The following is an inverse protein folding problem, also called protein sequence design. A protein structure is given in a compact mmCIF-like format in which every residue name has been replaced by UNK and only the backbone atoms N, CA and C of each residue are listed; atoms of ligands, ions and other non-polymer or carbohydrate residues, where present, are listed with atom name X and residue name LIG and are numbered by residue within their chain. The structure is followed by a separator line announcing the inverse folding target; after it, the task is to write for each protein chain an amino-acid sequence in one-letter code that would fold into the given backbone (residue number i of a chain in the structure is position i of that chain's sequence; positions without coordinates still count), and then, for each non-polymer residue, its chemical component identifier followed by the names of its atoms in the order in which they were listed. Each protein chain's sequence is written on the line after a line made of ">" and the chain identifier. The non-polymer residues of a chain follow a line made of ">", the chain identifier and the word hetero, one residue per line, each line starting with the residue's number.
data_IF_044865132189
#
_entry.id   IF_044865132189
#
_cell.length_a   1.000
_cell.length_b   1.000
_cell.length_c   1.000
_cell.angle_alpha   90.00
_cell.angle_beta   90.00
_cell.angle_gamma   90.00
#
_symmetry.space_group_name_H-M   'P 1'
#
loop_
_entity.id
_entity.type
_entity.pdbx_description
1 polymer ?
#
# COMPACT_ATOMS: atom_id res chain seq x y z
N UNK A 1 19.86 -8.09 16.39
CA UNK A 1 18.73 -7.73 16.29
C UNK A 1 18.08 -8.64 15.58
N UNK A 2 16.90 -9.37 15.42
CA UNK A 2 16.22 -10.14 14.65
C UNK A 2 15.43 -8.78 13.13
N UNK A 3 15.29 -9.35 12.07
CA UNK A 3 15.26 -8.13 11.20
C UNK A 3 13.41 -7.94 11.44
N UNK A 4 13.21 -6.80 11.11
CA UNK A 4 11.55 -6.37 11.31
C UNK A 4 10.75 -7.09 10.00
N UNK A 5 9.83 -7.88 10.59
CA UNK A 5 8.77 -8.63 9.66
C UNK A 5 7.94 -8.27 9.40
N UNK A 6 7.75 -8.08 7.63
CA UNK A 6 6.24 -7.15 7.37
C UNK A 6 5.15 -8.42 7.09
N UNK A 7 4.12 -8.68 7.47
CA UNK A 7 2.92 -9.64 6.73
C UNK A 7 1.80 -8.15 5.65
N UNK A 8 2.23 -8.93 4.61
CA UNK A 8 1.29 -8.71 3.58
C UNK A 8 -0.10 -9.76 3.46
N UNK A 9 -1.09 -9.06 3.96
CA UNK A 9 -2.23 -9.73 3.88
C UNK A 9 -3.23 -9.19 2.43
N UNK A 10 -3.45 -10.55 1.12
CA UNK A 10 -4.26 -10.17 0.73
C UNK A 10 -5.55 -10.98 0.46
N UNK A 11 -6.22 -10.14 0.39
CA UNK A 11 -7.58 -10.11 -0.02
C UNK A 11 -8.32 -10.36 -1.27
N UNK A 12 -7.81 -11.66 -2.21
CA UNK A 12 -8.77 -12.06 -3.12
C UNK A 12 -7.72 -11.08 -4.47
N UNK A 13 -6.92 -11.13 -4.37
CA UNK A 13 -5.74 -10.39 -5.61
C UNK A 13 -6.00 -11.46 -6.83
N UNK A 14 -6.11 -10.83 -7.57
CA UNK A 14 -6.36 -11.67 -8.94
C UNK A 14 -4.93 -12.02 -9.50
N UNK A 15 -3.54 -11.46 -9.34
CA UNK A 15 -2.44 -11.78 -9.68
C UNK A 15 -1.50 -12.27 -8.60
N UNK A 16 -0.69 -13.01 -8.53
CA UNK A 16 0.05 -13.29 -6.91
C UNK A 16 1.44 -12.69 -7.49
N UNK A 17 2.02 -12.88 -8.67
CA UNK A 17 2.79 -12.32 -9.08
C UNK A 17 3.23 -10.79 -8.60
N UNK A 18 2.16 -9.75 -8.79
CA UNK A 18 2.47 -8.38 -8.36
C UNK A 18 2.55 -8.26 -7.29
N UNK A 19 1.73 -9.35 -6.15
CA UNK A 19 1.93 -9.60 -4.41
C UNK A 19 4.02 -10.09 -4.46
N UNK A 20 4.46 -10.85 -5.30
CA UNK A 20 5.72 -11.19 -4.70
C UNK A 20 6.42 -10.24 -5.52
N UNK A 21 6.24 -9.74 -6.38
CA UNK A 21 7.05 -8.31 -6.97
C UNK A 21 7.34 -7.20 -6.07
N UNK A 22 5.84 -6.88 -5.52
CA UNK A 22 6.23 -5.52 -4.14
C UNK A 22 6.62 -6.06 -2.72
N UNK A 23 6.72 -7.43 -2.71
CA UNK A 23 7.16 -7.95 -1.34
C UNK A 23 8.63 -8.19 -1.92
N UNK A 24 9.42 -8.17 -2.99
CA UNK A 24 11.12 -8.45 -3.51
C UNK A 24 11.64 -6.78 -3.12
N UNK A 25 10.58 -5.75 -3.74
CA UNK A 25 10.66 -4.21 -3.52
C UNK A 25 10.82 -4.15 -2.23
N UNK A 26 9.74 -4.42 -1.21
CA UNK A 26 9.92 -4.31 0.07
C UNK A 26 10.83 -4.69 0.94
N UNK A 27 11.26 -5.57 0.93
CA UNK A 27 12.13 -6.27 1.13
C UNK A 27 13.44 -5.95 0.92
N UNK A 28 13.77 -5.37 -0.13
CA UNK A 28 15.27 -4.28 -0.84
C UNK A 28 15.04 -3.41 0.26
N UNK A 29 14.32 -2.15 0.20
CA UNK A 29 13.97 -1.27 0.08
C UNK A 29 14.00 -1.02 2.16
N UNK A 30 13.30 -1.88 2.55
CA UNK A 30 13.12 -1.82 4.23
C UNK A 30 14.32 -2.37 5.24
N UNK A 31 15.16 -3.01 4.06
CA UNK A 31 16.07 -4.21 4.66
C UNK A 31 15.19 -5.65 5.30
N UNK A 32 13.80 -5.90 5.62
CA UNK A 32 13.33 -6.30 6.12
C UNK A 32 12.70 -8.44 5.93
N UNK A 33 12.40 -8.78 6.58
CA UNK A 33 11.67 -10.20 5.61
C UNK A 33 10.00 -9.39 5.88
N UNK A 34 9.50 -10.45 4.58
CA UNK A 34 8.48 -9.91 3.97
C UNK A 34 7.44 -11.31 4.18
N UNK A 35 6.80 -11.39 4.43
CA UNK A 35 5.73 -12.81 5.22
C UNK A 35 4.22 -12.44 4.18
N UNK A 36 3.44 -13.34 3.53
CA UNK A 36 2.48 -13.61 2.62
C UNK A 36 1.73 -14.33 3.37
N UNK A 37 0.38 -13.50 3.73
CA UNK A 37 -1.02 -14.44 4.09
C UNK A 37 -2.17 -14.13 3.12
N UNK A 38 -2.63 -15.13 2.65
CA UNK A 38 -3.80 -15.01 1.95
C UNK A 38 -5.05 -14.92 3.17
N UNK A 39 -5.88 -14.12 3.15
CA UNK A 39 -7.29 -14.45 4.35
C UNK A 39 -8.44 -14.23 3.15
N UNK A 40 -9.86 -14.69 3.39
CA UNK A 40 -10.77 -14.37 2.97
C UNK A 40 -11.91 -14.20 4.17
N UNK A 41 -12.80 -12.84 4.20
CA UNK A 41 -13.92 -12.59 4.55
C UNK A 41 -14.57 -11.55 4.18
N UNK A 42 -15.71 -11.18 4.36
CA UNK A 42 -16.62 -10.79 3.66
C UNK A 42 -16.65 -9.13 4.45
N UNK A 43 -16.34 -8.36 3.12
CA UNK A 43 -16.01 -6.69 3.28
C UNK A 43 -17.29 -5.69 2.72
N UNK A 44 -17.98 -6.36 2.52
CA UNK A 44 -19.94 -5.93 2.14
C UNK A 44 -19.98 -4.99 3.05
N UNK A 45 -19.99 -5.41 4.57
CA UNK A 45 -20.51 -4.14 5.69
C UNK A 45 -19.73 -2.82 5.35
N UNK A 46 -18.21 -2.67 4.78
CA UNK A 46 -17.85 -1.50 4.67
C UNK A 46 -17.93 -0.67 3.42
N UNK A 47 -18.76 -1.42 1.97
CA UNK A 47 -19.43 -0.73 1.11
C UNK A 47 -20.35 0.31 1.71
N UNK A 48 -20.23 1.54 0.81
CA UNK A 48 -20.82 2.76 1.12
C UNK A 48 -21.65 2.67 -0.69
N UNK A 49 -22.85 2.56 -0.55
CA UNK A 49 -23.92 2.09 -1.86
C UNK A 49 -23.84 3.64 -2.32
N UNK A 50 -23.79 4.62 -1.77
CA UNK A 50 -24.00 6.40 -2.60
C UNK A 50 -22.63 6.67 -3.13
N UNK A 51 -21.19 6.01 -2.51
CA UNK A 51 -20.59 6.30 -3.10
C UNK A 51 -19.55 5.33 -4.33
N UNK A 52 -20.49 4.07 -4.00
CA UNK A 52 -20.08 2.82 -4.46
C UNK A 52 -18.32 2.95 -3.93
N UNK A 53 -17.63 2.99 -2.98
CA UNK A 53 -16.80 2.67 -2.83
C UNK A 53 -16.53 1.93 -1.43
N UNK A 54 -15.50 1.48 -0.64
CA UNK A 54 -15.51 0.96 0.56
C UNK A 54 -14.62 2.14 1.43
N UNK A 55 -14.91 1.93 2.36
CA UNK A 55 -14.67 2.89 3.22
C UNK A 55 -13.48 2.17 3.86
N UNK A 56 -12.15 3.40 3.79
CA UNK A 56 -10.49 2.56 3.98
C UNK A 56 -10.50 2.77 5.56
N UNK A 57 -10.71 3.65 6.38
CA UNK A 57 -10.71 3.72 7.36
C UNK A 57 -11.31 2.57 8.45
N UNK A 58 -12.75 2.07 8.21
CA UNK A 58 -13.06 0.57 8.83
C UNK A 58 -12.42 -0.97 7.81
N UNK A 59 -11.71 -0.67 6.79
CA UNK A 59 -10.51 -1.58 6.55
C UNK A 59 -9.37 -1.76 7.24
N UNK A 60 -9.16 -0.62 7.43
CA UNK A 60 -7.57 -0.40 8.26
C UNK A 60 -7.71 -1.12 9.23
N UNK A 61 -8.97 -0.63 10.21
CA UNK A 61 -9.47 -1.31 11.61
C UNK A 61 -9.36 -2.48 11.62
N UNK A 62 -9.93 -3.55 10.70
CA UNK A 62 -10.38 -4.60 10.40
C UNK A 62 -8.98 -5.74 9.97
N UNK A 63 -7.76 -5.07 9.16
CA UNK A 63 -6.48 -5.39 8.90
C UNK A 63 -5.28 -5.51 10.31
N UNK A 64 -5.79 -4.09 11.06
CA UNK A 64 -5.09 -4.06 12.49
C UNK A 64 -5.51 -5.05 13.69
N UNK A 65 -7.22 -5.38 13.55
CA UNK A 65 -7.25 -6.43 14.41
C UNK A 65 -7.05 -7.48 14.26
N UNK A 66 -6.31 -8.23 13.16
CA UNK A 66 -6.05 -9.37 12.71
C UNK A 66 -4.74 -10.09 13.43
N UNK A 67 -4.78 -10.96 14.10
CA UNK A 67 -3.10 -11.15 14.61
C UNK A 67 -2.45 -11.99 13.80
N UNK A 68 -1.56 -11.94 13.26
CA UNK A 68 0.03 -12.37 13.07
C UNK A 68 1.15 -12.34 13.67
N UNK A 69 1.37 -13.20 14.55
CA UNK A 69 2.32 -13.52 15.33
C UNK A 69 3.73 -13.59 14.97
N UNK A 70 4.48 -12.55 15.26
CA UNK A 70 5.72 -12.43 14.81
C UNK A 70 5.96 -11.27 13.77
N UNK A 71 4.58 -10.58 13.52
CA UNK A 71 4.84 -9.53 12.81
C UNK A 71 4.77 -8.00 13.29
N UNK A 72 6.04 -7.03 12.79
CA UNK A 72 5.81 -6.21 13.56
C UNK A 72 5.36 -4.95 12.57
N UNK A 73 5.01 -5.38 11.46
CA UNK A 73 3.66 -4.70 10.18
C UNK A 73 3.06 -5.33 9.50
N UNK A 74 2.03 -4.89 9.53
CA UNK A 74 0.80 -5.46 8.35
C UNK A 74 0.38 -4.62 7.64
N UNK A 75 0.12 -4.97 6.39
CA UNK A 75 -0.55 -4.24 5.00
C UNK A 75 -1.68 -4.63 4.67
N UNK A 76 -2.35 -4.69 4.19
CA UNK A 76 -3.61 -5.37 3.60
C UNK A 76 -3.67 -4.72 2.34
N UNK A 77 -3.80 -5.64 1.50
CA UNK A 77 -3.72 -5.93 0.02
C UNK A 77 -5.47 -5.95 -0.47
N UNK A 78 -5.62 -5.06 -1.22
CA UNK A 78 -7.48 -4.60 -1.79
C UNK A 78 -7.49 -4.63 -3.09
N UNK A 79 -8.37 -5.05 -4.11
CA UNK A 79 -8.91 -4.66 -5.52
C UNK A 79 -9.77 -4.00 -5.48
N UNK A 80 -10.44 -2.64 -4.69
CA UNK A 80 -11.61 -2.48 -4.14
C UNK A 80 -11.25 -0.84 -4.46
N UNK A 81 -12.41 0.05 -4.67
CA UNK A 81 -12.00 1.80 -4.92
C UNK A 81 -12.49 1.96 -3.32
N UNK A 82 -10.97 2.85 -3.01
CA UNK A 82 -11.00 3.18 -1.25
C UNK A 82 -11.58 4.85 -1.31
N UNK A 83 -11.90 5.05 -0.04
CA UNK A 83 -12.79 6.44 0.68
C UNK A 83 -12.06 6.55 1.85
N UNK A 84 -11.69 7.68 2.10
CA UNK A 84 -12.05 8.09 3.38
C UNK A 84 -12.98 9.97 3.19
N UNK A 85 -13.74 9.72 4.60
CA UNK A 85 -14.52 10.88 4.33
C UNK A 85 -14.72 12.42 3.52
N UNK A 86 -13.23 12.49 3.79
CA UNK A 86 -12.69 13.80 3.31
C UNK A 86 -12.10 14.31 1.98
N UNK A 87 -11.89 13.00 1.46
CA UNK A 87 -11.46 12.72 -0.21
C UNK A 87 -12.10 11.89 -0.81
N UNK A 88 -12.41 12.09 -2.39
CA UNK A 88 -12.84 11.74 -3.42
C UNK A 88 -12.55 9.59 -3.47
N UNK A 89 -11.24 9.70 -3.05
CA UNK A 89 -10.82 8.32 -3.06
C UNK A 89 -9.11 8.23 -2.57
N UNK A 90 -9.04 7.34 -2.15
CA UNK A 90 -7.21 7.29 -2.12
C UNK A 90 -7.22 5.45 -2.67
N UNK A 91 -5.38 5.67 -2.87
CA UNK A 91 -5.12 4.26 -2.76
C UNK A 91 -4.59 3.85 -2.08
N UNK A 92 -3.88 4.19 -0.96
CA UNK A 92 -3.64 3.47 0.06
C UNK A 92 -4.22 4.38 1.59
N UNK A 93 -3.84 4.16 2.67
CA UNK A 93 -4.19 4.40 3.69
C UNK A 93 -2.98 3.60 4.81
N UNK A 94 -2.06 4.40 5.69
CA UNK A 94 -1.16 3.51 7.18
C UNK A 94 -0.86 4.56 8.17
N UNK A 95 -1.06 4.04 9.30
CA UNK A 95 -1.28 4.62 10.67
C UNK A 95 0.71 5.15 10.66
N UNK A 96 0.41 6.60 11.00
CA UNK A 96 1.87 6.69 10.82
C UNK A 96 2.43 6.83 11.78
N UNK A 97 4.02 5.94 11.74
CA UNK A 97 4.75 5.21 12.84
C UNK A 97 4.00 3.94 13.35
N UNK A 98 2.96 3.87 13.09
CA UNK A 98 2.14 2.66 13.33
C UNK A 98 1.95 1.34 13.03
N UNK A 99 1.39 0.39 13.26
CA UNK A 99 1.43 -1.42 12.83
C UNK A 99 1.08 -1.56 11.55
N UNK A 100 0.32 -0.74 11.15
CA UNK A 100 -1.04 -1.16 9.62
C UNK A 100 -1.42 0.01 8.67
N UNK A 101 -1.51 -0.34 7.88
CA UNK A 101 -1.70 -0.02 6.19
C UNK A 101 -2.28 -0.69 5.48
N UNK A 102 -3.02 -0.09 4.85
CA UNK A 102 -3.59 -0.98 3.46
C UNK A 102 -3.23 -0.09 1.95
N UNK A 103 -3.49 -1.02 1.10
CA UNK A 103 -3.34 -0.14 0.04
C UNK A 103 -4.31 -1.09 -1.60
N UNK A 104 -4.70 -0.30 -2.29
CA UNK A 104 -5.73 -1.00 -3.18
C UNK A 104 -5.04 -0.55 -4.84
N UNK A 105 -5.29 -1.37 -5.68
CA UNK A 105 -5.14 -1.59 -6.79
C UNK A 105 -5.63 -1.00 -7.70
N UNK A 106 -7.13 -1.46 -7.39
CA UNK A 106 -8.61 -0.69 -7.80
C UNK A 106 -8.27 0.88 -8.92
N UNK A 107 -7.67 1.60 -8.78
CA UNK A 107 -7.75 3.24 -9.01
C UNK A 107 -6.16 3.38 -9.81
N UNK A 108 -5.19 2.01 -10.23
CA UNK A 108 -4.40 2.19 -10.13
C UNK A 108 -3.97 1.73 -11.79
N UNK A 109 -5.11 1.16 -12.45
CA UNK A 109 -4.94 0.50 -13.72
C UNK A 109 -5.46 1.25 -14.40
N UNK A 110 -4.93 1.21 -15.78
CA UNK A 110 -5.55 1.90 -17.20
C UNK A 110 -7.06 1.82 -17.70
N UNK A 111 -7.56 0.47 -17.19
CA UNK A 111 -8.80 0.55 -17.77
C UNK A 111 -10.31 1.25 -16.99
N UNK A 112 -9.68 1.98 -15.78
CA UNK A 112 -10.37 2.58 -15.11
C UNK A 112 -10.57 3.80 -15.90
N UNK A 113 -9.40 4.61 -16.83
CA UNK A 113 -9.75 5.73 -17.56
C UNK A 113 -9.72 5.48 -18.81
N UNK A 114 -10.24 4.08 -19.30
CA UNK A 114 -10.47 4.29 -20.45
C UNK A 114 -9.25 4.01 -21.31
N UNK A 115 -7.96 3.32 -21.08
CA UNK A 115 -7.38 3.33 -21.78
C UNK A 115 -6.91 1.76 -21.75
N UNK A 116 -6.06 1.30 -23.07
CA UNK A 116 -5.77 -0.56 -22.98
C UNK A 116 -5.12 -0.85 -21.73
N UNK A 117 -4.99 -2.01 -20.66
CA UNK A 117 -4.59 -2.48 -19.95
C UNK A 117 -2.90 -2.64 -19.89
N UNK A 118 -2.25 -2.65 -18.76
CA UNK A 118 -0.76 -2.67 -18.83
C UNK A 118 -0.90 -3.25 -17.71
N UNK A 119 -0.27 -5.28 -18.04
CA UNK A 119 0.09 -5.09 -15.87
C UNK A 119 0.76 -4.99 -15.96
N UNK A 120 2.00 -4.65 -16.53
CA UNK A 120 3.49 -4.23 -16.18
C UNK A 120 3.79 -2.87 -15.36
N UNK A 121 2.61 -1.72 -16.40
CA UNK A 121 2.54 -0.68 -15.41
C UNK A 121 1.70 -1.14 -14.18
N UNK A 122 0.67 -1.66 -14.22
CA UNK A 122 -0.22 -1.76 -12.83
C UNK A 122 0.54 -2.50 -11.56
N UNK A 123 1.63 -3.00 -11.74
CA UNK A 123 2.48 -4.16 -10.68
C UNK A 123 2.84 -3.32 -10.55
N UNK A 124 3.89 -2.27 -11.17
CA UNK A 124 4.86 -1.16 -10.71
C UNK A 124 4.22 0.19 -10.05
N UNK A 125 2.80 0.35 -10.06
CA UNK A 125 2.34 1.76 -9.59
C UNK A 125 1.96 1.05 -8.31
N UNK A 126 1.32 -0.86 -8.22
CA UNK A 126 1.26 -1.14 -7.00
C UNK A 126 1.69 -1.43 -5.91
N UNK A 127 3.17 -1.63 -6.60
CA UNK A 127 4.58 -1.97 -5.84
C UNK A 127 4.82 -0.60 -5.49
N UNK A 128 4.94 0.26 -5.85
CA UNK A 128 4.93 1.70 -5.44
C UNK A 128 4.07 2.63 -4.45
N UNK A 129 3.00 2.31 -4.24
CA UNK A 129 1.77 2.39 -3.36
C UNK A 129 2.07 1.68 -1.58
N UNK A 130 2.40 0.89 -2.39
CA UNK A 130 2.69 -0.54 -1.22
C UNK A 130 4.30 0.11 -0.50
N UNK A 131 5.22 0.31 -1.07
CA UNK A 131 6.71 0.54 -0.42
C UNK A 131 6.21 2.88 0.18
N UNK A 132 5.03 2.99 -0.63
CA UNK A 132 4.83 4.49 0.09
C UNK A 132 3.97 4.10 1.34
N UNK A 133 3.04 3.50 1.62
CA UNK A 133 1.98 3.19 2.88
C UNK A 133 2.97 2.13 3.92
N UNK A 134 4.03 1.41 3.31
CA UNK A 134 4.98 1.06 4.29
C UNK A 134 6.04 1.95 4.77
N UNK A 135 6.73 3.06 4.05
CA UNK A 135 7.41 4.22 4.30
C UNK A 135 6.68 5.12 5.83
N UNK A 136 5.01 5.59 5.47
CA UNK A 136 4.05 6.12 6.55
C UNK A 136 4.60 5.07 8.06
N UNK A 137 4.33 3.98 8.01
CA UNK A 137 4.48 2.84 9.05
C UNK A 137 5.60 2.76 9.98
N UNK A 138 6.74 2.96 8.76
CA UNK A 138 8.29 3.49 9.60
C UNK A 138 8.57 4.75 9.73
N UNK A 139 7.45 5.75 9.83
CA UNK A 139 7.08 7.33 10.14
C UNK A 139 7.74 8.45 9.51
N UNK A 140 7.65 7.64 8.16
CA UNK A 140 7.73 8.79 6.85
C UNK A 140 6.95 9.53 6.75
N UNK A 141 7.04 10.81 6.73
CA UNK A 141 6.06 12.02 6.12
C UNK A 141 6.18 11.88 4.63
N UNK A 142 5.56 12.83 3.68
CA UNK A 142 5.17 12.91 2.11
C UNK A 142 6.87 13.99 2.54
N UNK A 143 7.23 13.45 1.31
CA UNK A 143 8.47 13.75 0.52
C UNK A 143 8.33 15.06 -0.63
N UNK A 144 9.34 16.19 -0.76
CA UNK A 144 8.85 17.15 -1.57
C UNK A 144 9.99 16.63 -2.67
N UNK A 145 11.21 15.77 -2.53
CA UNK A 145 12.45 15.51 -3.35
C UNK A 145 11.59 14.69 -4.64
N UNK A 146 11.86 15.32 -6.04
CA UNK A 146 11.64 14.97 -6.88
C UNK A 146 11.88 12.79 -7.18
N UNK A 147 10.84 12.23 -7.99
CA UNK A 147 10.96 10.97 -7.79
C UNK A 147 10.90 10.18 -6.47
N UNK A 148 11.03 10.31 -5.28
CA UNK A 148 11.10 9.94 -3.92
C UNK A 148 9.73 9.00 -4.31
N UNK A 149 9.31 7.90 -3.55
CA UNK A 149 8.29 7.07 -3.55
C UNK A 149 7.43 7.61 -2.36
N UNK A 150 8.12 8.72 -1.20
CA UNK A 150 7.06 9.26 -0.37
C UNK A 150 6.47 10.60 -0.63
N UNK A 151 6.66 11.17 -2.17
CA UNK A 151 5.62 12.42 -2.58
C UNK A 151 3.95 11.53 -2.64
N UNK A 152 3.50 12.69 -2.16
CA UNK A 152 1.98 12.66 -2.02
C UNK A 152 1.44 11.95 -3.75
N UNK A 153 0.37 11.69 -3.67
CA UNK A 153 -0.09 11.14 -5.02
C UNK A 153 -1.77 11.53 -5.08
N UNK A 154 -2.52 12.37 -5.85
CA UNK A 154 -3.87 12.78 -5.90
C UNK A 154 -4.30 11.69 -6.94
N UNK A 155 -3.36 11.92 -8.32
CA UNK A 155 -3.75 11.36 -9.41
C UNK A 155 -2.69 9.85 -9.88
N UNK A 156 -2.76 9.51 -10.58
CA UNK A 156 -2.56 7.91 -11.06
C UNK A 156 -1.12 8.61 -11.40
N UNK A 157 -1.12 9.41 -12.29
CA UNK A 157 0.06 10.40 -13.13
C UNK A 157 0.98 10.53 -12.28
N UNK A 158 0.58 10.73 -10.80
CA UNK A 158 1.37 11.21 -9.86
C UNK A 158 2.38 10.37 -9.02
N UNK A 159 1.83 8.78 -9.61
CA UNK A 159 2.83 7.56 -8.94
C UNK A 159 3.47 7.45 -10.14
N UNK A 160 2.94 7.24 -11.31
CA UNK A 160 3.67 7.55 -12.39
C UNK A 160 5.23 8.09 -12.58
N UNK A 161 5.31 9.28 -11.66
CA UNK A 161 6.45 10.02 -12.25
C UNK A 161 7.57 9.88 -10.76
N UNK A 162 6.83 8.94 -9.85
CA UNK A 162 8.06 8.50 -8.48
C UNK A 162 8.78 7.27 -9.26
N UNK A 163 9.56 6.89 -8.06
CA UNK A 163 10.29 5.62 -8.21
C UNK A 163 9.38 5.06 -7.31
N UNK A 164 10.40 3.27 -7.69
CA UNK A 164 9.72 2.76 -6.42
C UNK A 164 10.59 2.02 -5.44
N UNK A 165 11.24 3.48 -5.28
CA UNK A 165 12.21 3.75 -3.78
C UNK A 165 12.23 5.24 -3.02
N UNK A 166 13.06 4.74 -2.15
CA UNK A 166 12.97 6.31 -1.10
C UNK A 166 14.13 6.68 -1.52
N UNK A 167 14.09 8.35 -1.78
CA UNK A 167 15.56 9.47 -2.01
C UNK A 167 16.50 9.05 -0.66
N UNK A 168 17.68 9.74 -1.06
CA UNK A 168 18.85 9.69 0.13
C UNK A 168 18.42 10.09 2.08
N UNK A 169 17.22 11.42 1.43
CA UNK A 169 16.96 11.72 2.83
C UNK A 169 15.92 10.93 3.45
N UNK A 170 15.30 10.43 3.30
CA UNK A 170 14.15 9.69 3.24
C UNK A 170 14.61 7.98 4.31
N UNK A 171 15.52 7.65 2.75
CA UNK A 171 16.50 6.15 3.71
C UNK A 171 16.96 6.81 4.71
N UNK A 172 17.99 8.16 4.85
CA UNK A 172 18.19 8.05 6.07
C UNK A 172 17.78 8.59 7.18
N UNK A 173 16.65 8.89 7.10
CA UNK A 173 15.35 9.07 7.72
C UNK A 173 15.27 7.93 8.86
N UNK A 174 14.99 6.81 8.07
CA UNK A 174 14.97 5.13 8.26
C UNK A 174 15.87 4.82 9.41
N UNK A 175 17.06 4.91 8.81
CA UNK A 175 18.26 4.33 9.74
C UNK A 175 18.29 5.44 10.69
N UNK A 176 17.61 5.81 11.72
CA UNK A 176 17.46 6.48 13.13
C UNK A 176 15.91 6.32 13.91
N UNK A 177 15.44 5.23 12.82
CA UNK A 177 14.55 4.91 13.67
C UNK A 177 14.67 3.44 14.21
#
# INVERSE_FOLDING_TARGET
>A
MQPTTITFVSLGLPDRDFVEQAMQAAAREYACAVVLKEVHFDISDYYDPVRRQYNADKLLRVIDGLDFPGSDKTIGLFNVDLFIPILTYIFGQAQLGGRTGIASMFRLSNERYGISGNGDLLSLRFTKEIIHELGHLFGLIHCHTPGCVMQSSTYVEDIDQKEAYLCAKCSAALAVV
#
